data_IF_517748054432
#
_entry.id   IF_517748054432
#
_cell.length_a   1.000
_cell.length_b   1.000
_cell.length_c   1.000
_cell.angle_alpha   90.00
_cell.angle_beta   90.00
_cell.angle_gamma   90.00
#
_symmetry.space_group_name_H-M   'P 1'
#
loop_
_entity.id
_entity.type
_entity.pdbx_description
1 polymer ?
#
# COMPACT_ATOMS: atom_id res chain seq x y z
N UNK A 1 23.54 27.65 -8.46
CA UNK A 1 22.86 25.83 -8.39
C UNK A 1 22.11 26.08 -6.55
N UNK A 2 21.37 25.90 -6.25
CA UNK A 2 20.52 26.14 -5.02
C UNK A 2 20.17 24.97 -4.68
N UNK A 3 20.77 24.44 -3.28
CA UNK A 3 20.05 23.33 -2.65
C UNK A 3 18.97 23.23 -2.02
N UNK A 4 17.98 22.45 -2.57
CA UNK A 4 16.47 22.44 -2.38
C UNK A 4 16.02 21.15 -1.69
N UNK A 5 16.65 20.51 -1.51
CA UNK A 5 16.39 19.21 -0.35
C UNK A 5 17.84 19.15 -0.25
N UNK A 6 17.90 18.40 1.39
CA UNK A 6 18.78 17.66 1.75
C UNK A 6 18.70 16.29 2.53
N UNK A 7 19.74 15.13 1.90
CA UNK A 7 18.99 14.22 2.32
C UNK A 7 20.71 13.98 3.54
N UNK A 8 20.70 14.05 4.52
CA UNK A 8 21.21 13.38 5.47
C UNK A 8 21.54 11.96 5.48
N UNK A 9 22.57 11.32 5.61
CA UNK A 9 22.84 10.05 5.79
C UNK A 9 22.46 9.19 7.05
N UNK A 10 22.91 10.01 7.82
CA UNK A 10 21.73 9.18 9.07
C UNK A 10 20.47 9.26 8.97
N UNK A 11 19.30 9.88 8.45
CA UNK A 11 17.77 10.29 8.41
C UNK A 11 17.78 9.34 7.42
N UNK A 12 18.70 8.94 6.55
CA UNK A 12 18.17 7.82 5.29
C UNK A 12 18.07 6.67 6.29
N UNK A 13 19.19 6.43 6.49
CA UNK A 13 19.86 5.27 7.61
C UNK A 13 18.38 4.54 8.62
N UNK A 14 18.14 6.08 9.31
CA UNK A 14 16.71 5.80 10.37
C UNK A 14 15.64 5.57 9.49
N UNK A 15 15.18 6.34 8.41
CA UNK A 15 14.01 5.73 7.30
C UNK A 15 13.74 4.50 6.86
N UNK A 16 15.14 4.11 6.65
CA UNK A 16 15.11 2.45 6.18
C UNK A 16 14.78 1.95 6.94
N UNK A 17 15.42 1.90 8.34
CA UNK A 17 15.50 1.12 9.40
C UNK A 17 14.28 1.44 9.90
N UNK A 18 13.62 2.33 10.15
CA UNK A 18 12.11 1.96 10.66
C UNK A 18 10.79 1.53 9.56
N UNK A 19 11.20 1.92 8.42
CA UNK A 19 10.26 0.96 7.18
C UNK A 19 10.94 -0.34 7.33
N UNK A 20 11.90 -1.00 7.30
CA UNK A 20 12.38 -2.12 7.28
C UNK A 20 11.77 -3.20 8.68
N UNK A 21 11.84 -2.23 10.00
CA UNK A 21 11.01 -3.01 10.96
C UNK A 21 9.67 -2.95 11.17
N UNK A 22 8.86 -2.10 10.45
CA UNK A 22 7.89 -2.04 10.37
C UNK A 22 6.98 -2.99 9.53
N UNK A 23 7.50 -3.20 8.39
CA UNK A 23 7.48 -4.19 7.32
C UNK A 23 7.47 -5.69 7.92
N UNK A 24 8.74 -6.13 8.45
CA UNK A 24 9.25 -6.86 9.03
C UNK A 24 8.37 -7.86 10.63
N UNK A 25 8.13 -6.80 11.73
CA UNK A 25 7.34 -6.82 12.88
C UNK A 25 5.94 -7.06 12.48
N UNK A 26 5.20 -6.71 11.06
CA UNK A 26 4.05 -6.25 10.64
C UNK A 26 4.01 -7.95 10.31
N UNK A 27 4.90 -8.21 9.15
CA UNK A 27 4.29 -9.72 8.01
C UNK A 27 4.48 -11.16 9.71
N UNK A 28 5.87 -10.83 10.22
CA UNK A 28 5.50 -11.96 11.73
C UNK A 28 4.25 -11.78 12.23
N UNK A 29 3.70 -10.52 12.84
CA UNK A 29 2.86 -10.41 13.90
C UNK A 29 1.33 -10.78 13.21
N UNK A 30 1.08 -10.46 11.59
CA UNK A 30 -0.20 -10.07 11.21
C UNK A 30 -0.31 -10.76 10.04
N UNK A 31 0.54 -11.01 9.23
CA UNK A 31 0.66 -12.38 8.06
C UNK A 31 1.01 -13.30 8.02
N UNK A 32 2.18 -13.86 8.70
CA UNK A 32 2.62 -15.18 8.48
C UNK A 32 2.11 -16.37 9.21
N UNK A 33 0.64 -15.84 10.12
CA UNK A 33 -0.16 -17.02 10.43
C UNK A 33 -0.84 -17.63 9.38
N UNK A 34 -1.03 -16.66 7.34
CA UNK A 34 -1.76 -16.86 6.67
C UNK A 34 -0.90 -17.30 5.86
N UNK A 35 0.07 -17.19 5.83
CA UNK A 35 1.61 -17.86 4.42
C UNK A 35 1.17 -19.42 4.19
N UNK A 36 0.86 -20.05 4.83
CA UNK A 36 0.97 -21.54 5.30
C UNK A 36 -0.55 -22.31 4.80
N UNK A 37 -1.00 -22.85 3.43
CA UNK A 37 -2.22 -22.67 3.24
C UNK A 37 -2.49 -24.55 3.58
N UNK A 38 -1.61 -24.76 3.99
CA UNK A 38 -2.03 -26.59 4.60
C UNK A 38 -1.95 -26.39 6.08
N UNK A 39 -1.54 -25.41 6.53
CA UNK A 39 -2.29 -25.35 8.15
C UNK A 39 -3.55 -24.10 8.05
N UNK A 40 -3.99 -23.53 7.40
CA UNK A 40 -5.62 -23.38 7.25
C UNK A 40 -5.93 -24.11 6.66
N UNK A 41 -5.77 -24.72 5.55
CA UNK A 41 -7.03 -26.69 5.38
C UNK A 41 -7.19 -27.16 7.00
N UNK A 42 -5.55 -27.50 7.66
CA UNK A 42 -5.96 -28.50 8.66
C UNK A 42 -7.07 -27.61 9.73
N UNK A 43 -6.69 -26.49 9.82
CA UNK A 43 -7.76 -25.49 11.00
C UNK A 43 -9.13 -25.34 10.20
N UNK A 44 -9.47 -26.04 9.05
CA UNK A 44 -10.62 -25.70 8.57
C UNK A 44 -11.46 -27.32 8.50
N UNK A 45 -10.62 -27.89 8.64
CA UNK A 45 -11.04 -29.73 8.99
C UNK A 45 -11.29 -29.75 10.14
N UNK A 46 -9.97 -29.40 11.08
CA UNK A 46 -10.65 -29.19 12.85
C UNK A 46 -12.00 -28.67 13.29
N UNK A 47 -12.31 -27.32 12.40
CA UNK A 47 -13.43 -26.86 12.44
C UNK A 47 -14.53 -27.53 11.85
N UNK A 48 -14.51 -27.84 10.89
CA UNK A 48 -15.67 -28.72 10.00
C UNK A 48 -16.15 -30.29 11.24
N UNK A 49 -15.19 -30.84 11.98
CA UNK A 49 -15.20 -32.21 12.60
C UNK A 49 -15.99 -31.71 13.46
N UNK A 50 -15.54 -30.70 14.80
CA UNK A 50 -16.20 -29.94 16.00
C UNK A 50 -17.44 -29.77 15.36
N UNK A 51 -17.77 -29.28 14.60
CA UNK A 51 -19.27 -28.71 14.46
C UNK A 51 -19.54 -30.01 13.90
N UNK A 52 -19.50 -31.52 13.82
CA UNK A 52 -19.96 -32.62 13.14
C UNK A 52 -19.95 -33.08 14.62
N UNK A 53 -19.30 -33.21 15.84
CA UNK A 53 -19.25 -33.88 16.73
C UNK A 53 -20.84 -32.44 17.72
N UNK A 54 -20.86 -31.29 17.40
CA UNK A 54 -21.10 -30.60 18.60
C UNK A 54 -23.01 -31.10 17.33
N UNK A 55 -22.70 -31.09 16.12
CA UNK A 55 -24.26 -31.23 15.77
C UNK A 55 -24.99 -32.45 15.77
N UNK A 56 -23.77 -33.68 16.31
CA UNK A 56 -24.28 -35.25 16.53
C UNK A 56 -25.01 -34.99 17.61
N UNK A 57 -24.37 -34.15 18.61
CA UNK A 57 -25.67 -34.57 19.83
C UNK A 57 -26.67 -34.42 20.20
N UNK A 58 -27.47 -34.35 18.72
CA UNK A 58 -28.71 -33.74 18.46
C UNK A 58 -29.48 -34.17 17.29
N UNK A 59 -28.51 -35.47 16.74
CA UNK A 59 -28.77 -36.17 15.67
C UNK A 59 -30.20 -37.13 15.93
N UNK A 60 -30.94 -37.32 15.10
CA UNK A 60 -32.09 -38.03 15.45
C UNK A 60 -32.17 -39.09 14.22
N UNK A 61 -31.99 -40.66 13.80
CA UNK A 61 -31.64 -41.37 13.29
C UNK A 61 -33.68 -40.98 12.00
N UNK A 62 -34.50 -41.23 12.89
CA UNK A 62 -35.78 -41.08 12.31
C UNK A 62 -36.05 -40.19 11.78
N UNK A 63 -35.29 -38.75 11.76
CA UNK A 63 -35.81 -37.05 11.39
C UNK A 63 -34.88 -36.93 10.72
N UNK A 64 -33.38 -37.51 10.73
CA UNK A 64 -32.27 -36.72 10.12
C UNK A 64 -31.36 -37.24 9.31
N UNK A 65 -30.82 -37.02 7.94
CA UNK A 65 -29.99 -37.75 6.98
C UNK A 65 -28.89 -37.81 7.77
N UNK A 66 -27.80 -38.97 7.76
CA UNK A 66 -26.84 -38.70 8.28
C UNK A 66 -25.94 -38.01 7.19
N UNK A 67 -26.06 -38.54 5.87
CA UNK A 67 -25.02 -38.04 4.73
C UNK A 67 -25.29 -36.75 4.84
N UNK A 68 -26.63 -35.83 5.28
CA UNK A 68 -26.64 -34.21 4.86
C UNK A 68 -25.71 -33.88 6.35
N UNK A 69 -25.35 -34.12 7.20
CA UNK A 69 -24.41 -33.88 8.17
C UNK A 69 -23.43 -33.57 8.01
N UNK A 70 -22.99 -34.89 7.40
CA UNK A 70 -21.28 -34.28 6.52
C UNK A 70 -20.88 -33.55 5.62
N UNK A 71 -22.11 -33.61 5.09
CA UNK A 71 -22.16 -32.26 3.36
C UNK A 71 -21.93 -30.92 4.19
N UNK A 72 -23.36 -30.72 5.26
CA UNK A 72 -23.12 -29.22 6.10
C UNK A 72 -21.88 -29.60 6.93
N UNK A 73 -21.21 -30.20 7.49
CA UNK A 73 -19.87 -30.07 8.16
C UNK A 73 -18.79 -29.85 7.33
N UNK A 74 -19.03 -30.33 5.84
CA UNK A 74 -17.91 -30.54 5.03
C UNK A 74 -17.71 -28.64 4.46
N UNK A 75 -19.09 -28.07 4.18
CA UNK A 75 -19.44 -26.72 3.60
C UNK A 75 -19.14 -25.92 5.04
N UNK A 76 -19.45 -26.33 5.77
CA UNK A 76 -18.98 -25.10 6.99
C UNK A 76 -16.95 -25.45 7.45
N UNK A 77 -16.80 -26.45 6.91
CA UNK A 77 -14.83 -26.35 6.72
C UNK A 77 -14.53 -25.50 5.35
N UNK A 78 -15.50 -25.86 4.36
CA UNK A 78 -14.90 -24.81 3.36
C UNK A 78 -14.99 -22.78 3.48
N UNK A 79 -16.32 -22.89 4.57
CA UNK A 79 -16.65 -21.38 4.83
C UNK A 79 -15.80 -21.07 5.70
N UNK A 80 -15.35 -22.04 6.61
CA UNK A 80 -14.16 -21.82 7.70
C UNK A 80 -13.02 -21.29 7.07
N UNK A 81 -12.66 -21.81 6.36
CA UNK A 81 -11.34 -21.79 4.85
C UNK A 81 -11.12 -20.31 4.29
N UNK A 82 -12.04 -20.20 4.03
CA UNK A 82 -12.51 -18.74 2.88
C UNK A 82 -12.72 -17.32 3.74
N UNK A 83 -13.27 -17.32 5.42
CA UNK A 83 -13.28 -16.67 6.21
C UNK A 83 -11.93 -16.52 6.71
N UNK A 84 -10.76 -17.63 7.06
CA UNK A 84 -9.18 -17.70 7.02
C UNK A 84 -8.46 -16.80 5.75
N UNK A 85 -8.72 -17.20 4.99
CA UNK A 85 -7.77 -16.63 3.43
C UNK A 85 -8.40 -15.02 3.31
N UNK A 86 -9.66 -14.38 3.59
CA UNK A 86 -9.82 -13.61 3.34
C UNK A 86 -9.67 -12.81 4.17
N UNK A 87 -9.42 -12.76 5.63
CA UNK A 87 -9.17 -12.38 6.62
C UNK A 87 -7.30 -12.08 6.63
N UNK A 88 -6.63 -13.10 5.67
CA UNK A 88 -5.09 -13.01 5.86
C UNK A 88 -5.09 -11.81 4.23
N UNK A 89 -5.89 -12.04 3.53
CA UNK A 89 -5.97 -10.72 2.30
C UNK A 89 -5.97 -9.27 2.93
N UNK A 90 -7.22 -9.01 3.89
CA UNK A 90 -7.39 -7.97 4.23
C UNK A 90 -6.16 -7.64 5.63
N UNK A 91 -5.36 -8.79 6.38
CA UNK A 91 -4.01 -8.32 6.60
C UNK A 91 -3.46 -7.70 6.08
N UNK A 92 -3.02 -8.58 4.98
CA UNK A 92 -2.19 -7.89 4.28
C UNK A 92 -2.03 -6.78 3.44
N UNK A 93 -3.25 -6.20 2.62
CA UNK A 93 -4.20 -4.49 2.20
C UNK A 93 -3.84 -4.04 3.58
N UNK A 94 -4.07 -4.09 4.83
CA UNK A 94 -3.56 -3.48 6.35
C UNK A 94 -2.43 -3.30 6.22
N UNK A 95 -1.27 -3.78 6.23
CA UNK A 95 -0.42 -3.86 6.60
C UNK A 95 0.63 -3.02 5.27
N UNK A 96 0.22 -3.30 3.57
CA UNK A 96 0.32 -2.46 2.66
C UNK A 96 0.12 -0.90 3.37
N UNK A 97 -0.99 -1.12 3.82
CA UNK A 97 -1.69 0.74 3.89
C UNK A 97 -0.73 1.39 4.64
N UNK A 98 -1.02 0.87 6.33
CA UNK A 98 -0.07 1.57 6.70
C UNK A 98 1.63 1.83 6.85
N UNK A 99 1.78 0.89 5.71
CA UNK A 99 3.77 0.63 5.25
C UNK A 99 3.61 2.31 4.15
N UNK A 100 2.35 2.19 3.32
CA UNK A 100 2.55 3.40 2.27
C UNK A 100 2.32 4.92 3.44
N UNK A 101 0.85 4.87 4.10
CA UNK A 101 0.85 6.16 4.80
C UNK A 101 1.89 6.41 5.98
N UNK A 102 2.90 6.07 6.24
CA UNK A 102 4.12 5.52 7.17
C UNK A 102 5.29 6.32 6.25
N UNK A 103 5.66 5.83 5.13
CA UNK A 103 6.24 6.18 4.11
C UNK A 103 5.97 7.65 3.81
N UNK A 104 4.44 7.96 2.93
CA UNK A 104 4.02 9.02 2.73
C UNK A 104 3.99 10.52 3.82
N UNK A 105 3.71 10.43 4.90
CA UNK A 105 3.89 10.99 6.13
C UNK A 105 5.47 11.54 6.45
N UNK A 106 6.01 10.39 6.42
CA UNK A 106 7.69 10.57 6.41
C UNK A 106 8.49 11.26 5.47
N UNK A 107 7.68 11.19 4.36
CA UNK A 107 8.26 12.23 2.88
C UNK A 107 7.93 13.64 2.92
N UNK A 108 6.63 13.73 3.60
CA UNK A 108 6.26 15.31 4.19
C UNK A 108 7.38 15.51 4.56
N UNK A 109 7.47 15.03 6.19
CA UNK A 109 8.15 14.93 7.09
C UNK A 109 9.37 16.04 7.00
N UNK A 110 10.29 14.75 6.31
CA UNK A 110 11.23 15.42 5.40
C UNK A 110 11.20 16.32 4.78
N UNK A 111 10.18 16.09 3.67
CA UNK A 111 10.55 18.15 2.88
C UNK A 111 10.55 19.03 4.04
N UNK A 112 9.71 18.90 4.63
CA UNK A 112 9.07 20.18 5.43
C UNK A 112 10.16 20.32 6.67
N UNK A 113 11.22 19.74 6.72
CA UNK A 113 12.48 20.08 8.13
C UNK A 113 13.01 20.66 7.70
N UNK A 114 13.18 21.56 8.73
CA UNK A 114 14.10 22.42 8.66
C UNK A 114 15.76 22.34 8.16
N UNK A 115 15.81 21.04 8.56
CA UNK A 115 17.73 20.34 8.64
C UNK A 115 17.32 20.32 6.83
N UNK A 116 16.65 19.85 6.15
CA UNK A 116 16.80 19.06 4.93
C UNK A 116 16.29 19.95 4.18
N UNK A 117 15.92 21.34 3.97
CA UNK A 117 15.24 21.87 2.87
C UNK A 117 16.63 23.18 2.64
N UNK A 118 17.03 23.51 1.45
CA UNK A 118 17.32 24.83 1.19
C UNK A 118 16.88 25.84 1.22
N UNK A 119 15.37 25.62 1.31
CA UNK A 119 14.27 27.05 0.96
C UNK A 119 14.10 27.30 2.85
N UNK A 120 14.93 27.67 3.45
CA UNK A 120 14.69 28.11 5.04
C UNK A 120 12.96 28.56 5.17
N UNK A 121 12.56 27.65 5.82
CA UNK A 121 11.19 27.54 6.37
C UNK A 121 10.88 29.10 6.89
N UNK A 122 10.37 30.67 6.42
CA UNK A 122 10.37 31.54 7.54
C UNK A 122 8.90 31.56 7.26
N UNK A 123 8.03 30.91 7.13
CA UNK A 123 6.39 31.42 7.10
C UNK A 123 6.37 29.67 7.21
N UNK A 124 4.48 29.63 6.99
CA UNK A 124 3.33 28.24 7.07
C UNK A 124 3.40 27.78 5.87
N UNK A 125 3.33 28.77 5.10
CA UNK A 125 2.65 28.79 3.77
C UNK A 125 3.16 27.37 2.68
N UNK A 126 4.56 27.15 2.93
CA UNK A 126 5.18 26.12 2.14
C UNK A 126 4.76 25.01 3.01
N UNK A 127 5.08 24.73 3.90
CA UNK A 127 5.11 23.65 4.82
C UNK A 127 3.35 22.90 4.55
N UNK A 128 2.35 23.77 4.48
CA UNK A 128 1.10 23.78 4.46
C UNK A 128 1.12 23.24 3.09
N UNK A 129 1.32 23.88 2.24
CA UNK A 129 1.32 23.19 0.61
C UNK A 129 1.48 21.99 0.46
N UNK A 130 2.86 21.37 1.00
CA UNK A 130 3.57 20.03 1.10
C UNK A 130 2.20 19.39 1.51
N UNK A 131 1.89 19.51 2.91
CA UNK A 131 0.70 18.82 3.71
C UNK A 131 -0.32 18.56 2.81
N UNK A 132 -0.65 19.29 2.13
CA UNK A 132 -1.82 19.86 1.15
C UNK A 132 -1.56 18.84 -0.18
N UNK A 133 -0.28 18.62 -0.54
CA UNK A 133 -0.19 18.14 -1.60
C UNK A 133 -0.39 16.70 -1.85
N UNK A 134 -0.93 16.24 -3.11
CA UNK A 134 -1.25 14.65 -3.67
C UNK A 134 0.03 14.05 -3.84
N UNK A 135 -0.26 12.83 -3.88
CA UNK A 135 1.36 12.01 -4.52
C UNK A 135 1.77 12.46 -6.05
N UNK A 136 0.92 12.92 -6.78
CA UNK A 136 1.68 13.14 -8.37
C UNK A 136 1.87 14.43 -8.05
N UNK A 137 1.98 15.96 -7.66
CA UNK A 137 2.18 16.50 -7.12
C UNK A 137 3.50 16.90 -6.05
N UNK A 138 3.88 15.58 -4.93
CA UNK A 138 5.06 15.32 -4.60
C UNK A 138 5.81 14.91 -4.90
N UNK A 139 5.72 14.48 -6.26
CA UNK A 139 6.78 13.40 -7.20
C UNK A 139 7.34 14.33 -7.98
N UNK A 140 5.93 15.44 -8.77
CA UNK A 140 6.37 16.60 -9.30
C UNK A 140 7.87 17.35 -9.01
N UNK A 141 8.23 17.59 -7.49
CA UNK A 141 8.97 18.65 -7.04
C UNK A 141 10.47 17.29 -7.19
N UNK A 142 10.29 16.27 -7.48
CA UNK A 142 11.63 15.25 -7.73
C UNK A 142 11.52 15.22 -9.10
N UNK A 143 10.99 15.23 -9.98
CA UNK A 143 11.11 15.61 -11.19
C UNK A 143 11.74 16.61 -11.78
N UNK A 144 11.19 17.67 -11.36
CA UNK A 144 12.05 18.53 -11.50
C UNK A 144 13.20 19.08 -11.40
N UNK A 145 13.97 17.83 -10.59
CA UNK A 145 15.28 17.86 -10.78
C UNK A 145 15.73 16.31 -11.12
N UNK A 146 14.84 16.05 -12.21
CA UNK A 146 15.74 14.57 -12.63
C UNK A 146 15.18 13.29 -11.93
N UNK A 147 14.60 13.49 -10.99
CA UNK A 147 14.37 11.94 -10.07
C UNK A 147 12.47 11.58 -10.20
N UNK A 148 12.95 10.71 -9.84
CA UNK A 148 11.47 9.56 -10.44
C UNK A 148 10.27 9.82 -11.64
N UNK A 149 11.17 9.97 -12.56
CA UNK A 149 10.73 10.34 -13.95
C UNK A 149 9.84 9.21 -14.53
N UNK A 150 8.45 9.70 -15.10
CA UNK A 150 7.58 8.83 -15.81
C UNK A 150 8.45 7.99 -16.39
N UNK A 151 7.80 6.42 -15.91
CA UNK A 151 8.31 5.22 -16.56
C UNK A 151 9.48 4.66 -15.59
N UNK A 152 9.96 5.55 -14.43
CA UNK A 152 11.08 4.89 -13.47
C UNK A 152 10.26 3.56 -12.67
N UNK A 153 10.82 2.87 -12.55
CA UNK A 153 10.34 1.77 -11.94
C UNK A 153 9.77 1.59 -10.44
N UNK A 154 10.64 2.33 -9.99
CA UNK A 154 10.11 2.92 -7.96
C UNK A 154 9.00 3.50 -8.51
N UNK A 155 8.83 4.67 -9.04
CA UNK A 155 7.78 5.82 -9.47
C UNK A 155 6.43 5.01 -9.33
N UNK A 156 6.60 3.66 -10.52
CA UNK A 156 5.13 2.74 -11.29
C UNK A 156 4.93 2.17 -9.71
N UNK A 157 5.88 1.60 -9.27
CA UNK A 157 5.78 0.48 -8.10
C UNK A 157 4.93 1.43 -7.23
N UNK A 158 5.15 2.95 -6.58
CA UNK A 158 4.80 3.41 -5.59
C UNK A 158 2.95 3.64 -5.96
N UNK A 159 2.95 4.09 -7.17
CA UNK A 159 1.99 4.35 -7.95
C UNK A 159 0.76 3.53 -7.74
N UNK A 160 1.66 2.27 -7.97
CA UNK A 160 0.19 1.16 -8.03
C UNK A 160 -0.13 0.97 -6.25
N UNK A 161 1.25 0.87 -5.67
CA UNK A 161 1.24 0.55 -4.14
C UNK A 161 -0.16 2.13 -3.88
N UNK A 162 0.31 2.80 -4.07
CA UNK A 162 -1.29 3.87 -4.01
C UNK A 162 -2.43 3.52 -4.37
N UNK A 163 -2.60 3.28 -5.38
CA UNK A 163 -3.80 2.61 -6.45
C UNK A 163 -4.45 1.13 -5.37
N UNK A 164 -3.46 0.53 -4.77
CA UNK A 164 -3.88 -0.95 -3.58
C UNK A 164 -4.24 -0.14 -2.41
N UNK A 165 -3.85 0.86 -2.10
CA UNK A 165 -4.52 1.42 -1.19
C UNK A 165 -5.52 2.30 -1.13
N UNK A 166 -5.61 3.03 -1.63
CA UNK A 166 -7.09 3.58 -2.17
C UNK A 166 -8.08 2.58 -2.71
N UNK A 167 -8.27 1.91 -3.31
CA UNK A 167 -8.95 0.55 -3.42
C UNK A 167 -9.25 0.65 -2.54
N UNK A 168 -8.30 -0.59 -2.07
CA UNK A 168 -8.84 -1.33 -0.33
C UNK A 168 -9.69 -0.23 0.53
N UNK A 169 -9.01 1.37 0.90
CA UNK A 169 -9.74 2.19 1.62
C UNK A 169 -11.42 2.66 1.11
N UNK A 170 -11.20 3.10 -0.30
CA UNK A 170 -12.30 3.45 -0.93
C UNK A 170 -13.45 2.82 -1.48
N UNK A 171 -13.00 1.55 -1.84
CA UNK A 171 -13.54 1.02 -2.72
C UNK A 171 -13.64 1.41 -4.53
N UNK A 172 -15.04 0.95 -5.10
CA UNK A 172 -15.26 1.34 -6.72
C UNK A 172 -14.66 3.23 -6.68
N UNK A 173 -14.01 3.25 -8.01
CA UNK A 173 -13.72 4.76 -8.31
C UNK A 173 -12.51 4.69 -9.25
N UNK A 174 -11.85 5.54 -9.20
CA UNK A 174 -10.48 5.75 -10.53
C UNK A 174 -9.49 5.21 -10.44
N UNK A 175 -8.87 5.05 -8.73
CA UNK A 175 -7.94 4.28 -8.44
C UNK A 175 -7.88 2.57 -8.53
N UNK A 176 -9.60 2.01 -8.89
CA UNK A 176 -9.88 0.71 -8.85
C UNK A 176 -9.82 0.50 -10.76
N UNK A 177 -9.85 1.52 -11.43
CA UNK A 177 -10.51 1.43 -12.55
C UNK A 177 -8.55 1.14 -12.99
N UNK A 178 -7.65 1.81 -12.87
CA UNK A 178 -6.46 2.40 -13.23
C UNK A 178 -5.62 0.92 -12.70
N UNK A 179 -6.06 0.46 -11.64
CA UNK A 179 -5.88 -0.58 -10.89
C UNK A 179 -5.82 -1.63 -11.66
N UNK A 180 -6.74 -1.66 -12.25
CA UNK A 180 -7.21 -3.33 -12.95
C UNK A 180 -6.82 -2.88 -14.58
N UNK A 181 -6.56 -1.82 -14.75
CA UNK A 181 -5.86 -2.05 -16.28
C UNK A 181 -4.12 -2.21 -15.96
N UNK A 182 -3.47 -1.63 -14.99
CA UNK A 182 -2.13 -1.60 -14.86
C UNK A 182 -1.86 -3.33 -14.24
N UNK A 183 -2.66 -3.81 -13.49
CA UNK A 183 -2.27 -4.98 -12.22
C UNK A 183 -3.24 -5.83 -12.59
N UNK A 184 -3.99 -6.43 -13.59
CA UNK A 184 -5.31 -7.13 -13.86
C UNK A 184 -5.28 -8.44 -12.27
N UNK A 185 -3.85 -8.94 -12.96
CA UNK A 185 -3.51 -10.41 -12.19
C UNK A 185 -3.74 -9.86 -10.36
N UNK A 186 -4.40 -8.72 -9.66
CA UNK A 186 -4.52 -8.32 -8.20
C UNK A 186 -6.09 -8.34 -8.14
N UNK A 187 -6.58 -8.85 -9.38
CA UNK A 187 -8.39 -9.21 -8.91
C UNK A 187 -8.74 -10.53 -9.79
N UNK A 188 -7.44 -11.08 -10.03
CA UNK A 188 -7.89 -12.57 -10.59
C UNK A 188 -7.02 -13.68 -9.21
N UNK A 189 -7.97 -13.70 -7.96
CA UNK A 189 -6.94 -14.42 -7.01
C UNK A 189 -7.26 -16.23 -7.29
N UNK A 190 -7.83 -16.40 -8.67
CA UNK A 190 -8.17 -17.63 -8.77
C UNK A 190 -7.41 -18.03 -10.09
N UNK A 191 -6.84 -17.18 -10.44
CA UNK A 191 -6.40 -17.38 -12.29
C UNK A 191 -6.70 -17.97 -12.96
N UNK A 192 -8.51 -17.85 -12.94
CA UNK A 192 -9.17 -17.66 -14.07
C UNK A 192 -8.67 -17.01 -15.37
N UNK A 193 -8.36 -16.27 -15.16
CA UNK A 193 -8.27 -15.43 -16.43
C UNK A 193 -6.99 -16.28 -17.71
N UNK A 194 -6.39 -17.05 -17.35
CA UNK A 194 -5.45 -17.58 -17.86
C UNK A 194 -5.88 -18.86 -18.33
N UNK A 195 -7.12 -19.14 -18.09
CA UNK A 195 -8.06 -20.46 -18.59
C UNK A 195 -9.03 -20.10 -19.59
N UNK A 196 -9.41 -19.20 -19.56
CA UNK A 196 -10.68 -19.12 -20.50
C UNK A 196 -10.53 -17.65 -21.56
N UNK A 197 -11.51 -17.66 -22.49
CA UNK A 197 -10.66 -16.67 -23.54
C UNK A 197 -12.09 -15.38 -22.98
N UNK A 198 -11.56 -14.82 -21.62
CA UNK A 198 -12.18 -14.03 -20.87
C UNK A 198 -12.10 -12.92 -20.49
N UNK A 199 -12.09 -11.95 -21.68
CA UNK A 199 -12.41 -10.48 -21.39
C UNK A 199 -13.29 -10.61 -20.56
N UNK A 200 -14.78 -11.22 -20.67
CA UNK A 200 -16.15 -10.86 -19.67
C UNK A 200 -15.60 -11.08 -18.31
N UNK A 201 -15.28 -11.75 -17.88
CA UNK A 201 -14.74 -11.93 -16.41
C UNK A 201 -13.44 -10.88 -15.70
N UNK A 202 -12.60 -10.15 -16.32
CA UNK A 202 -12.51 -9.16 -16.08
C UNK A 202 -13.05 -7.61 -15.89
N UNK A 203 -14.26 -7.75 -16.68
CA UNK A 203 -15.33 -7.15 -16.53
C UNK A 203 -16.07 -7.03 -15.59
N UNK A 204 -16.16 -8.29 -15.19
CA UNK A 204 -16.99 -8.16 -14.09
C UNK A 204 -16.79 -8.14 -12.81
N UNK A 205 -15.24 -8.22 -12.65
CA UNK A 205 -14.31 -7.96 -10.94
C UNK A 205 -14.75 -6.69 -10.59
N UNK A 206 -14.93 -6.65 -9.08
CA UNK A 206 -14.70 -5.14 -8.23
C UNK A 206 -13.91 -5.38 -7.72
N UNK A 207 -13.91 -4.42 -6.95
CA UNK A 207 -12.75 -3.64 -5.35
C UNK A 207 -12.95 -4.79 -4.23
N UNK A 208 -14.01 -5.50 -4.09
CA UNK A 208 -14.54 -6.57 -3.37
C UNK A 208 -13.46 -8.16 -4.09
N UNK A 209 -12.68 -8.17 -4.64
CA UNK A 209 -11.69 -9.41 -5.77
C UNK A 209 -10.77 -8.36 -5.43
N UNK A 210 -10.53 -7.17 -5.17
CA UNK A 210 -9.00 -6.90 -4.97
C UNK A 210 -8.08 -8.42 -3.74
N UNK A 211 -7.44 -8.55 -4.20
CA UNK A 211 -6.63 -9.66 -3.25
C UNK A 211 -4.83 -9.35 -3.85
N UNK A 212 -4.14 -9.68 -2.45
CA UNK A 212 -2.73 -9.16 -2.30
C UNK A 212 -1.88 -10.42 -1.72
N UNK A 213 -0.93 -11.19 -2.26
CA UNK A 213 0.18 -12.35 -1.66
C UNK A 213 1.00 -11.13 -0.94
N UNK A 214 1.89 -11.63 -0.61
CA UNK A 214 2.51 -11.75 0.40
C UNK A 214 4.07 -10.82 -0.44
N UNK A 215 3.93 -11.66 -1.73
CA UNK A 215 4.52 -10.99 -2.70
C UNK A 215 4.52 -9.33 -2.90
N UNK A 216 3.71 -9.14 -3.10
CA UNK A 216 3.10 -7.97 -2.99
C UNK A 216 3.58 -6.70 -1.84
N UNK A 217 3.39 -7.10 -0.94
CA UNK A 217 4.01 -6.68 0.12
C UNK A 217 5.49 -6.22 0.45
N UNK A 218 6.49 -7.68 -0.23
CA UNK A 218 7.72 -7.24 -0.50
C UNK A 218 8.29 -6.29 -1.51
N UNK A 219 7.38 -6.82 -2.60
CA UNK A 219 7.66 -5.59 -4.05
C UNK A 219 7.61 -4.05 -3.17
N UNK A 220 6.15 -3.20 -2.71
CA UNK A 220 5.89 -2.18 -2.50
C UNK A 220 7.17 -1.76 -1.64
N UNK A 221 6.99 -2.69 -0.29
CA UNK A 221 8.51 -2.39 0.65
C UNK A 221 9.97 -1.94 -0.29
N UNK A 222 10.22 -2.53 -1.24
CA UNK A 222 11.40 -2.76 -1.91
C UNK A 222 11.55 -1.37 -2.75
N UNK A 223 10.18 -1.09 -3.09
CA UNK A 223 9.94 0.18 -3.45
C UNK A 223 10.28 1.08 -3.08
N UNK A 224 9.95 1.20 -1.63
CA UNK A 224 9.91 2.62 -0.83
C UNK A 224 11.27 2.33 -0.52
N UNK A 225 12.42 1.48 -0.05
CA UNK A 225 13.48 1.28 0.31
C UNK A 225 14.23 1.77 -0.52
N UNK A 226 13.84 1.74 -2.05
CA UNK A 226 14.84 2.34 -3.30
C UNK A 226 14.66 3.49 -3.31
N UNK A 227 12.92 4.15 -2.83
CA UNK A 227 13.09 5.19 -3.20
C UNK A 227 13.77 6.26 -1.84
N UNK A 228 14.33 5.66 -1.02
CA UNK A 228 15.03 6.43 -0.28
C UNK A 228 16.58 6.22 -0.22
N UNK A 229 16.96 5.47 -0.74
CA UNK A 229 17.93 4.67 -1.12
C UNK A 229 18.81 6.17 -2.63
N UNK A 230 17.56 6.16 -3.54
CA UNK A 230 18.01 7.08 -4.75
C UNK A 230 17.76 8.36 -4.77
N UNK A 231 17.65 9.22 -2.94
CA UNK A 231 17.60 10.11 -3.52
C UNK A 231 19.23 11.04 -3.03
N UNK A 232 19.71 11.51 -3.53
CA UNK A 232 20.96 12.34 -3.64
C UNK A 232 21.19 12.76 -2.02
N UNK A 233 22.49 13.04 -1.47
CA UNK A 233 22.47 13.82 -0.24
C UNK A 233 22.39 15.09 -1.15
N UNK A 234 22.49 15.71 -1.88
CA UNK A 234 22.18 17.19 -2.20
C UNK A 234 21.11 17.19 -3.60
N UNK A 235 19.97 17.77 -3.23
CA UNK A 235 19.09 18.08 -4.36
C UNK A 235 18.94 19.73 -4.69
N UNK A 236 19.59 19.74 -5.78
CA UNK A 236 20.47 21.18 -6.28
C UNK A 236 19.39 21.57 -7.73
N UNK A 237 18.71 22.85 -7.63
CA UNK A 237 17.85 23.31 -9.17
C UNK A 237 18.64 24.02 -9.85
N UNK A 238 19.07 24.16 -11.02
CA UNK A 238 19.64 24.77 -11.95
C UNK A 238 18.14 26.02 -12.35
N UNK A 239 18.75 27.13 -12.69
CA UNK A 239 18.18 28.42 -13.06
C UNK A 239 17.02 27.81 -14.59
N UNK A 240 17.23 26.51 -14.74
CA UNK A 240 16.58 26.47 -16.28
C UNK A 240 15.39 25.37 -15.84
N UNK A 241 15.61 24.32 -14.35
CA UNK A 241 14.57 23.58 -14.08
C UNK A 241 13.77 23.82 -12.88
N UNK A 242 13.08 24.92 -13.03
CA UNK A 242 12.34 25.21 -11.71
C UNK A 242 11.54 24.47 -11.15
N UNK A 243 11.79 24.58 -9.58
CA UNK A 243 10.75 23.59 -9.02
C UNK A 243 9.11 24.22 -9.24
N UNK A 244 8.62 23.02 -9.02
CA UNK A 244 6.56 23.35 -9.37
C UNK A 244 6.20 24.70 -8.90
N UNK A 245 5.17 25.07 -9.67
CA UNK A 245 4.40 26.70 -9.38
C UNK A 245 4.18 26.92 -8.15
N UNK A 246 2.90 25.34 -8.26
CA UNK A 246 2.68 26.16 -6.50
C UNK A 246 3.52 25.70 -5.34
N UNK A 247 4.76 25.08 -5.37
CA UNK A 247 5.76 24.60 -4.42
C UNK A 247 6.48 26.44 -4.82
N UNK A 248 6.76 27.12 -5.71
CA UNK A 248 7.49 27.81 -5.81
C UNK A 248 6.33 29.10 -4.95
N UNK A 249 5.01 29.29 -5.53
CA UNK A 249 4.11 30.51 -4.96
C UNK A 249 3.66 30.36 -3.30
N UNK A 250 3.72 29.14 -2.72
CA UNK A 250 3.88 29.04 -0.99
C UNK A 250 5.33 29.49 -1.10
N UNK A 251 6.41 29.17 -1.73
CA UNK A 251 7.45 29.74 -0.65
C UNK A 251 7.75 31.58 -0.92
N UNK A 252 7.17 31.93 -2.09
CA UNK A 252 6.81 33.39 -2.39
C UNK A 252 6.09 33.94 -1.27
N UNK A 253 5.05 32.95 -1.12
CA UNK A 253 4.14 33.85 0.16
C UNK A 253 5.35 33.99 1.40
N UNK A 254 5.76 32.97 1.93
CA UNK A 254 6.61 33.05 2.88
C UNK A 254 7.46 33.97 2.87
N UNK A 255 8.67 34.50 2.00
CA UNK A 255 9.29 34.94 1.83
C UNK A 255 8.84 36.47 1.96
N UNK A 256 7.87 36.95 1.15
CA UNK A 256 6.97 38.39 1.26
C UNK A 256 6.47 38.64 2.45
N UNK A 257 5.70 37.41 2.95
CA UNK A 257 5.49 37.79 4.86
C UNK A 257 6.46 38.02 5.82
N UNK A 258 7.60 37.29 5.02
CA UNK A 258 8.80 37.69 6.36
C UNK A 258 9.34 39.72 5.97
N UNK A 259 9.33 39.59 4.41
CA UNK A 259 9.76 41.30 4.26
C UNK A 259 8.65 42.11 4.85
N UNK A 260 7.53 42.09 5.18
CA UNK A 260 6.22 42.63 5.61
C UNK A 260 5.96 42.77 6.86
N UNK A 261 6.66 42.00 7.91
CA UNK A 261 6.68 41.36 9.42
C UNK A 261 8.00 42.27 9.86
N UNK A 262 9.42 42.96 9.33
CA UNK A 262 10.30 43.02 10.06
C UNK A 262 10.40 44.37 10.00
#
# INVERSE_FOLDING_TARGET
>A
MTSVFWMWEPRRKNLIAEHRFYVSEGKKRLTDQFSDADKLEREAEEYSQAWLEKAGQHFDPDRHDEGSFYEQAHDEGIQHYQALDELGNSARLALISGMYHLWEKSLREWMTSNDCTGYIQQGESLPKAIWKSNFADALEVFECVNLFQQGCVIRESLDVCRMVVNTYKHGSGPSETDLKAKRPELFDQYGWRSTSSASSFADLADYTDLYVADGNIDEFADAIEKFWNAIPEHITVDEFQPVPRWFLKAHEKDVNGAANGS
#
